data_IF_544581820813
#
_entry.id   IF_544581820813
#
_cell.length_a   1.000
_cell.length_b   1.000
_cell.length_c   1.000
_cell.angle_alpha   90.00
_cell.angle_beta   90.00
_cell.angle_gamma   90.00
#
_symmetry.space_group_name_H-M   'P 1'
#
loop_
_entity.id
_entity.type
_entity.pdbx_description
1 polymer ?
#
# COMPACT_ATOMS: atom_id res chain seq x y z
N UNK A 1 11.47 -23.94 26.23
CA UNK A 1 9.92 -23.71 25.81
C UNK A 1 10.12 -22.57 25.57
N UNK A 2 10.09 -22.87 23.97
CA UNK A 2 10.06 -21.35 23.41
C UNK A 2 8.50 -20.19 23.30
N UNK A 3 8.87 -19.25 23.98
CA UNK A 3 8.11 -17.95 24.44
C UNK A 3 7.52 -17.95 22.73
N UNK A 4 6.58 -18.01 22.49
CA UNK A 4 6.33 -17.65 21.07
C UNK A 4 5.65 -16.10 21.31
N UNK A 5 6.53 -15.19 20.56
CA UNK A 5 6.66 -14.20 20.80
C UNK A 5 5.15 -13.45 19.89
N UNK A 6 4.02 -12.95 20.76
CA UNK A 6 3.14 -12.52 20.03
C UNK A 6 3.47 -10.98 20.07
N UNK A 7 2.77 -10.63 18.90
CA UNK A 7 2.47 -8.96 18.26
C UNK A 7 1.80 -8.42 19.21
N UNK A 8 1.74 -7.13 20.36
CA UNK A 8 1.01 -6.35 20.56
C UNK A 8 -0.18 -5.79 19.58
N UNK A 9 -1.10 -5.52 19.38
CA UNK A 9 -2.43 -4.83 18.44
C UNK A 9 -2.10 -3.90 19.50
N UNK A 10 -1.72 -3.19 18.71
CA UNK A 10 -1.30 -1.36 18.71
C UNK A 10 -1.87 -0.77 17.41
N UNK A 11 -1.70 -1.27 16.12
CA UNK A 11 -2.22 -0.49 14.98
C UNK A 11 -3.92 -0.10 15.21
N UNK A 12 -4.22 0.76 15.41
CA UNK A 12 -5.40 1.27 15.10
C UNK A 12 -5.80 1.91 14.05
N UNK A 13 -7.17 2.44 13.70
CA UNK A 13 -7.54 3.16 11.92
C UNK A 13 -6.76 3.78 11.81
N UNK A 14 -6.09 4.59 12.41
CA UNK A 14 -4.89 5.69 12.18
C UNK A 14 -3.64 5.48 11.68
N UNK A 15 -3.16 4.64 12.74
CA UNK A 15 -1.89 3.94 12.36
C UNK A 15 -2.20 3.19 11.20
N UNK A 16 -3.38 2.15 10.95
CA UNK A 16 -3.27 1.59 9.40
C UNK A 16 -2.98 2.85 8.49
N UNK A 17 -3.41 3.89 8.31
CA UNK A 17 -4.01 4.93 6.74
C UNK A 17 -2.38 5.31 7.01
N UNK A 18 -1.39 6.14 8.45
CA UNK A 18 -0.56 6.00 8.21
C UNK A 18 0.70 5.22 7.59
N UNK A 19 -0.11 4.12 7.35
CA UNK A 19 0.96 3.19 7.18
C UNK A 19 0.99 2.80 5.77
N UNK A 20 -0.66 2.52 5.47
CA UNK A 20 -0.12 3.25 3.64
C UNK A 20 -0.11 4.49 3.42
N UNK A 21 -0.49 5.13 3.79
CA UNK A 21 0.07 6.74 3.24
C UNK A 21 1.64 6.83 3.08
N UNK A 22 2.66 6.31 4.07
CA UNK A 22 3.91 6.42 3.88
C UNK A 22 4.53 5.70 2.81
N UNK A 23 3.64 4.68 2.02
CA UNK A 23 3.93 4.04 0.81
C UNK A 23 4.30 5.28 -0.30
N UNK A 24 3.06 6.05 -0.47
CA UNK A 24 3.04 7.38 -1.67
C UNK A 24 4.13 8.29 -1.29
N UNK A 25 4.54 8.14 -0.07
CA UNK A 25 5.76 9.12 -0.04
C UNK A 25 7.42 8.68 -0.76
N UNK A 26 7.65 7.91 -0.86
CA UNK A 26 8.95 7.01 -1.21
C UNK A 26 8.31 7.36 -3.25
N UNK A 27 7.24 6.78 -3.75
CA UNK A 27 7.22 7.02 -5.02
C UNK A 27 6.74 8.21 -5.68
N UNK A 28 6.53 9.44 -5.04
CA UNK A 28 6.24 10.29 -5.59
C UNK A 28 7.88 11.14 -6.01
N UNK A 29 8.65 10.81 -5.24
CA UNK A 29 10.42 11.14 -5.96
C UNK A 29 10.91 10.98 -7.33
N UNK A 30 9.95 9.67 -7.52
CA UNK A 30 10.92 8.61 -8.68
C UNK A 30 9.78 8.45 -10.09
N UNK A 31 8.87 8.03 -8.95
CA UNK A 31 7.38 7.68 -10.32
C UNK A 31 7.07 9.13 -11.13
N UNK A 32 6.85 10.22 -10.19
CA UNK A 32 6.18 11.47 -11.09
C UNK A 32 6.69 12.25 -11.96
N UNK A 33 7.80 12.04 -11.87
CA UNK A 33 9.30 12.71 -13.14
C UNK A 33 8.79 11.52 -14.19
N UNK A 34 8.88 10.03 -13.74
CA UNK A 34 8.78 8.87 -15.32
C UNK A 34 7.50 8.74 -16.01
N UNK A 35 6.73 8.73 -14.73
CA UNK A 35 5.22 9.08 -15.70
C UNK A 35 5.39 10.36 -16.56
N UNK A 36 5.47 11.52 -16.41
CA UNK A 36 5.55 12.79 -16.75
C UNK A 36 6.36 12.80 -18.16
N UNK A 37 7.50 12.18 -17.76
CA UNK A 37 8.72 11.99 -19.02
C UNK A 37 8.21 11.32 -20.39
N UNK A 38 7.09 10.22 -19.73
CA UNK A 38 6.59 8.86 -20.71
C UNK A 38 5.40 9.47 -21.52
N UNK A 39 4.45 9.90 -20.59
CA UNK A 39 3.05 9.99 -20.29
C UNK A 39 2.30 11.57 -21.19
N UNK A 40 4.07 12.59 -20.85
CA UNK A 40 3.45 13.97 -21.55
C UNK A 40 2.10 14.49 -20.81
N UNK A 41 1.38 14.95 -21.54
CA UNK A 41 0.28 15.62 -22.08
C UNK A 41 -0.91 15.05 -20.71
N UNK A 42 -1.01 13.26 -21.49
CA UNK A 42 -2.09 12.33 -20.82
C UNK A 42 -1.46 12.08 -19.33
N UNK A 43 -1.09 13.08 -18.51
CA UNK A 43 -0.23 12.09 -17.35
C UNK A 43 -1.64 12.39 -16.23
N UNK A 44 -2.38 13.54 -16.41
CA UNK A 44 -3.79 13.07 -15.44
C UNK A 44 -4.20 11.67 -16.15
N UNK A 45 -4.43 11.16 -16.55
CA UNK A 45 -5.32 10.10 -17.51
C UNK A 45 -4.29 8.68 -16.97
N UNK A 46 -3.50 8.77 -16.94
CA UNK A 46 -2.29 8.01 -16.16
C UNK A 46 -2.66 7.65 -14.87
N UNK A 47 -2.08 8.41 -13.83
CA UNK A 47 -2.18 8.86 -12.53
C UNK A 47 -3.80 8.00 -12.39
N UNK A 48 -4.96 8.57 -13.09
CA UNK A 48 -6.13 8.10 -12.62
C UNK A 48 -6.36 6.56 -13.08
N UNK A 49 -5.99 6.17 -13.55
CA UNK A 49 -6.39 4.70 -14.09
C UNK A 49 -5.18 3.80 -13.22
N UNK A 50 -4.44 4.49 -12.98
CA UNK A 50 -3.19 3.79 -11.74
C UNK A 50 -3.40 3.85 -10.51
N UNK A 51 -4.37 4.97 -10.24
CA UNK A 51 -5.19 5.16 -8.88
C UNK A 51 -6.13 4.30 -8.77
N UNK A 52 -6.80 4.22 -9.44
CA UNK A 52 -8.12 2.70 -9.81
C UNK A 52 -7.82 1.44 -9.52
N UNK A 53 -6.52 1.00 -10.25
CA UNK A 53 -5.59 -0.23 -10.12
C UNK A 53 -5.37 -0.63 -8.70
N UNK A 54 -4.17 0.82 -8.05
CA UNK A 54 -4.03 0.21 -6.69
C UNK A 54 -4.94 0.78 -5.41
N UNK A 55 -6.25 1.39 -5.66
CA UNK A 55 -7.12 1.20 -5.18
C UNK A 55 -7.70 -0.45 -4.85
N UNK A 56 -8.10 -1.03 -6.31
CA UNK A 56 -8.62 -2.62 -6.19
C UNK A 56 -7.60 -3.27 -5.51
N UNK A 57 -6.24 -2.90 -5.73
CA UNK A 57 -5.37 -3.45 -5.00
C UNK A 57 -5.15 -3.50 -3.26
N UNK A 58 -5.16 -2.48 -3.06
CA UNK A 58 -5.45 -2.04 -1.80
C UNK A 58 -6.73 -2.90 -1.12
N UNK A 59 -8.24 -2.68 -1.61
CA UNK A 59 -9.25 -3.80 -0.93
C UNK A 59 -8.96 -5.18 -1.24
N UNK A 60 -8.12 -5.90 -2.28
CA UNK A 60 -7.97 -6.99 -2.03
C UNK A 60 -7.07 -7.19 -0.98
N UNK A 61 -6.41 -6.44 -0.63
CA UNK A 61 -5.05 -7.34 0.66
C UNK A 61 -6.24 -6.42 2.13
N UNK A 62 -6.94 -5.36 1.95
CA UNK A 62 -7.52 -5.06 2.75
C UNK A 62 -8.54 -6.32 3.71
N UNK A 63 -9.47 -7.23 2.03
CA UNK A 63 -9.88 -8.50 2.68
C UNK A 63 -8.86 -9.61 3.49
N UNK A 64 -7.55 -9.63 2.09
CA UNK A 64 -6.66 -10.58 3.01
C UNK A 64 -6.22 -10.61 4.06
N UNK A 65 -5.85 -9.29 4.47
CA UNK A 65 -5.22 -8.94 5.90
C UNK A 65 -5.76 -9.85 7.10
N UNK A 66 -7.00 -9.61 7.51
CA UNK A 66 -8.07 -10.37 8.07
C UNK A 66 -7.93 -12.01 8.37
N UNK A 67 -8.29 -12.78 6.63
CA UNK A 67 -7.98 -14.02 6.55
C UNK A 67 -6.44 -14.70 7.59
N UNK A 68 -5.60 -13.63 7.05
CA UNK A 68 -4.22 -14.73 7.31
C UNK A 68 -3.85 -13.31 8.63
N UNK A 69 -3.97 -13.03 10.03
CA UNK A 69 -3.54 -12.58 10.71
C UNK A 69 -1.97 -12.82 11.16
N UNK A 70 -1.27 -12.95 10.23
CA UNK A 70 0.18 -13.10 10.65
C UNK A 70 1.11 -11.49 9.94
N UNK A 71 2.23 -11.38 10.90
CA UNK A 71 2.42 -9.84 10.59
C UNK A 71 3.67 -10.35 9.59
N UNK A 72 3.03 -10.06 8.04
CA UNK A 72 3.50 -10.38 6.97
C UNK A 72 2.69 -9.84 6.00
N UNK A 73 3.33 -9.74 4.74
CA UNK A 73 2.27 -9.65 3.43
C UNK A 73 2.23 -10.75 2.61
N UNK A 74 2.00 -10.44 1.20
CA UNK A 74 1.67 -11.86 0.68
C UNK A 74 2.67 -13.15 0.76
N UNK A 75 4.03 -12.97 0.51
CA UNK A 75 4.61 -14.08 1.46
C UNK A 75 4.77 -14.51 2.69
N UNK A 76 3.98 -15.41 3.54
CA UNK A 76 4.24 -16.81 4.31
C UNK A 76 4.75 -17.84 4.16
#
# INVERSE_FOLDING_TARGET
>A
MNEEVSLKREVGWFGSFSLGYADVGADIFIALGLIALYAAGATPIVFLITAFIYISIGLVYAELAPTYPYAGGVQV
#
